data_IF_788941886943
#
_entry.id   IF_788941886943
#
_cell.length_a   1.000
_cell.length_b   1.000
_cell.length_c   1.000
_cell.angle_alpha   90.00
_cell.angle_beta   90.00
_cell.angle_gamma   90.00
#
_symmetry.space_group_name_H-M   'P 1'
#
loop_
_entity.id
_entity.type
_entity.pdbx_description
1 polymer ?
#
# COMPACT_ATOMS: atom_id res chain seq x y z
N UNK A 1 17.51 43.53 2.80
CA UNK A 1 18.68 41.98 1.72
C UNK A 1 17.61 40.75 1.31
N UNK A 2 17.25 40.38 0.00
CA UNK A 2 16.02 40.35 -0.26
C UNK A 2 17.06 38.57 -0.40
N UNK A 3 17.09 37.60 -0.11
CA UNK A 3 17.78 36.17 0.53
C UNK A 3 17.50 35.26 -0.97
N UNK A 4 18.32 34.61 -1.68
CA UNK A 4 17.65 33.62 -2.28
C UNK A 4 17.05 32.38 -1.75
N UNK A 5 16.93 32.40 -0.65
CA UNK A 5 16.70 31.08 0.46
C UNK A 5 15.04 31.81 0.89
N UNK A 6 14.67 33.06 0.94
CA UNK A 6 13.72 33.35 1.67
C UNK A 6 12.60 32.97 0.38
N UNK A 7 12.83 32.65 -0.85
CA UNK A 7 11.89 32.73 -1.38
C UNK A 7 11.02 30.65 -1.45
N UNK A 8 12.04 30.01 -0.68
CA UNK A 8 11.94 28.57 -0.87
C UNK A 8 11.39 28.12 0.75
N UNK A 9 11.20 29.53 1.92
CA UNK A 9 10.99 29.16 3.00
C UNK A 9 9.53 29.88 2.68
N UNK A 10 8.94 30.83 2.07
CA UNK A 10 7.54 31.69 1.96
C UNK A 10 6.50 30.22 2.20
N UNK A 11 5.84 30.62 3.15
CA UNK A 11 4.69 29.72 3.15
C UNK A 11 3.25 30.28 2.31
N UNK A 12 3.85 28.71 1.03
CA UNK A 12 2.47 29.02 0.27
C UNK A 12 1.54 29.64 0.69
N UNK A 13 1.41 31.16 0.14
CA UNK A 13 0.04 32.16 0.60
C UNK A 13 -0.92 31.51 0.24
N UNK A 14 -1.64 30.64 0.52
CA UNK A 14 -3.09 30.16 0.36
C UNK A 14 -3.65 31.28 1.42
N UNK A 15 -4.51 32.27 0.62
CA UNK A 15 -5.46 32.91 1.03
C UNK A 15 -6.40 32.61 1.53
N UNK A 16 -6.98 32.25 2.59
CA UNK A 16 -8.15 31.29 3.32
C UNK A 16 -9.14 32.58 3.57
N UNK A 17 -10.40 32.56 3.46
CA UNK A 17 -11.64 33.11 3.69
C UNK A 17 -11.90 32.65 5.36
N UNK A 18 -10.84 33.98 6.24
CA UNK A 18 -10.97 33.95 7.57
C UNK A 18 -12.08 34.30 7.94
N UNK A 19 -13.14 34.33 7.71
CA UNK A 19 -13.70 35.57 8.38
C UNK A 19 -15.61 34.55 8.69
N UNK A 20 -16.20 34.11 7.55
CA UNK A 20 -17.55 33.26 7.94
C UNK A 20 -17.09 32.12 7.11
N UNK A 21 -16.15 32.10 6.17
CA UNK A 21 -16.34 30.51 5.30
C UNK A 21 -15.34 29.35 5.85
N UNK A 22 -14.08 30.13 6.93
CA UNK A 22 -13.09 29.11 7.24
C UNK A 22 -13.76 27.70 7.73
N UNK A 23 -14.54 27.24 7.86
CA UNK A 23 -14.86 26.05 8.56
C UNK A 23 -15.19 25.12 7.49
N UNK A 24 -16.10 25.99 6.20
CA UNK A 24 -16.26 25.11 5.15
C UNK A 24 -15.33 24.56 4.44
N UNK A 25 -14.51 25.60 4.45
CA UNK A 25 -13.63 26.29 3.31
C UNK A 25 -12.32 24.52 3.42
N UNK A 26 -12.56 24.69 5.09
CA UNK A 26 -11.27 23.81 5.03
C UNK A 26 -11.58 22.10 5.41
N UNK A 27 -12.53 21.79 5.21
CA UNK A 27 -13.78 20.56 5.67
C UNK A 27 -13.57 20.14 3.97
N UNK A 28 -13.95 20.94 3.15
CA UNK A 28 -13.68 20.83 1.71
C UNK A 28 -12.28 20.40 1.13
N UNK A 29 -11.19 21.36 1.98
CA UNK A 29 -9.74 20.84 1.49
C UNK A 29 -9.33 19.52 2.17
N UNK A 30 -9.43 19.23 3.77
CA UNK A 30 -9.81 18.18 4.11
C UNK A 30 -10.30 16.93 3.42
N UNK A 31 -11.75 16.98 2.61
CA UNK A 31 -12.06 15.78 1.66
C UNK A 31 -10.90 15.93 0.46
N UNK A 32 -10.64 17.03 -0.01
CA UNK A 32 -9.63 16.99 -1.42
C UNK A 32 -8.28 16.37 -1.29
N UNK A 33 -7.63 16.77 -0.12
CA UNK A 33 -7.09 16.14 0.89
C UNK A 33 -6.71 14.23 0.56
N UNK A 34 -7.45 14.14 1.67
CA UNK A 34 -8.22 12.94 1.68
C UNK A 34 -8.18 11.59 0.73
N UNK A 35 -9.11 12.42 -0.51
CA UNK A 35 -9.28 11.87 -1.54
C UNK A 35 -7.73 11.95 -2.13
N UNK A 36 -6.81 12.81 -2.18
CA UNK A 36 -5.76 12.04 -3.07
C UNK A 36 -4.77 11.37 -1.96
N UNK A 37 -4.83 11.58 -1.08
CA UNK A 37 -3.98 10.58 -0.44
C UNK A 37 -4.64 9.07 -0.47
N UNK A 38 -5.68 8.57 -0.73
CA UNK A 38 -6.34 7.76 -1.02
C UNK A 38 -5.76 7.30 -2.91
N UNK A 39 -6.48 7.72 -3.05
CA UNK A 39 -5.64 7.63 -5.13
C UNK A 39 -4.55 7.47 -5.24
N UNK A 40 -3.88 8.14 -4.23
CA UNK A 40 -1.95 8.07 -4.15
C UNK A 40 -1.44 6.77 -3.51
N UNK A 41 -2.82 6.33 -2.66
CA UNK A 41 -2.52 4.61 -2.00
C UNK A 41 -2.81 3.38 -2.92
N UNK A 42 -3.95 3.48 -3.85
CA UNK A 42 -3.99 2.85 -4.50
C UNK A 42 -2.97 2.79 -5.52
N UNK A 43 -2.90 3.55 -6.41
CA UNK A 43 -2.49 3.90 -7.25
C UNK A 43 -0.45 3.08 -6.84
N UNK A 44 0.26 3.03 -5.71
CA UNK A 44 1.04 2.63 -5.27
C UNK A 44 1.14 1.35 -4.94
N UNK A 45 0.18 1.02 -4.48
CA UNK A 45 -0.53 -0.45 -4.24
C UNK A 45 -0.53 -1.57 -5.42
N UNK A 46 -1.33 -0.69 -6.31
CA UNK A 46 -0.88 -1.41 -7.92
C UNK A 46 0.37 -1.43 -8.53
N UNK A 47 1.16 -0.20 -8.34
CA UNK A 47 2.46 -0.50 -8.91
C UNK A 47 3.30 -1.06 -8.09
N UNK A 48 3.20 -1.34 -7.12
CA UNK A 48 3.77 -2.64 -6.30
C UNK A 48 3.54 -3.93 -6.49
N UNK A 49 2.30 -4.40 -6.25
CA UNK A 49 1.55 -5.25 -7.18
C UNK A 49 2.19 -6.30 -8.86
N UNK A 50 2.57 -5.08 -10.10
CA UNK A 50 2.89 -4.95 -11.09
C UNK A 50 4.13 -5.21 -10.92
N UNK A 51 5.15 -4.59 -9.99
CA UNK A 51 6.47 -4.81 -9.63
C UNK A 51 6.94 -6.52 -9.18
N UNK A 52 5.93 -6.78 -8.30
CA UNK A 52 6.17 -8.20 -8.01
C UNK A 52 6.28 -9.21 -8.87
N UNK A 53 4.35 -9.04 -9.33
CA UNK A 53 4.07 -10.16 -10.73
C UNK A 53 5.51 -9.88 -11.92
N UNK A 54 5.72 -8.51 -12.02
CA UNK A 54 7.04 -8.29 -13.71
C UNK A 54 8.57 -9.37 -12.70
N UNK A 55 8.67 -9.44 -11.49
CA UNK A 55 9.77 -9.96 -11.05
C UNK A 55 9.61 -11.36 -10.99
N UNK A 56 8.17 -12.19 -10.64
CA UNK A 56 7.68 -13.57 -10.36
C UNK A 56 8.39 -14.09 -11.70
N UNK A 57 9.33 -15.52 -11.75
CA UNK A 57 9.62 -15.95 -12.94
C UNK A 57 8.68 -17.12 -12.27
N UNK A 58 7.55 -17.61 -13.52
CA UNK A 58 7.29 -18.95 -13.36
C UNK A 58 7.81 -20.49 -13.30
N UNK A 59 7.47 -20.98 -12.08
CA UNK A 59 8.05 -21.91 -11.97
C UNK A 59 7.80 -23.20 -12.27
N UNK A 60 7.51 -23.86 -13.49
CA UNK A 60 6.99 -24.86 -14.20
C UNK A 60 7.01 -26.04 -13.13
N UNK A 61 6.48 -26.71 -12.16
CA UNK A 61 6.35 -28.22 -11.45
C UNK A 61 6.56 -29.15 -12.24
N UNK A 62 7.65 -29.73 -12.18
CA UNK A 62 7.13 -31.55 -12.69
C UNK A 62 7.35 -32.51 -12.22
N UNK A 63 7.56 -33.46 -13.12
CA UNK A 63 7.36 -34.69 -12.02
C UNK A 63 8.86 -34.49 -11.82
N UNK A 64 8.60 -35.76 -10.39
CA UNK A 64 9.42 -35.64 -9.22
C UNK A 64 10.24 -34.67 -8.64
N UNK A 65 9.90 -33.36 -8.28
CA UNK A 65 10.03 -32.00 -7.86
C UNK A 65 9.46 -32.38 -6.34
N UNK A 66 9.88 -31.65 -5.40
CA UNK A 66 9.48 -31.61 -4.25
C UNK A 66 8.82 -30.35 -3.97
N UNK A 67 7.25 -30.37 -3.44
CA UNK A 67 6.11 -28.97 -3.24
C UNK A 67 5.81 -29.15 -2.05
N UNK A 68 6.13 -28.13 -1.37
CA UNK A 68 4.79 -28.04 -0.46
C UNK A 68 3.43 -27.30 -0.44
N UNK A 69 2.04 -28.15 0.10
CA UNK A 69 1.26 -27.78 0.12
C UNK A 69 0.81 -26.79 1.05
N UNK A 70 -0.02 -25.96 0.06
CA UNK A 70 -0.60 -25.04 0.58
C UNK A 70 -1.86 -24.61 1.42
N UNK A 71 -2.21 -24.55 3.11
CA UNK A 71 -3.55 -24.91 3.56
C UNK A 71 -3.49 -23.81 4.44
N UNK A 72 -4.43 -23.24 3.75
CA UNK A 72 -4.55 -21.32 5.00
C UNK A 72 -5.52 -22.24 5.68
N UNK A 73 -6.14 -23.07 5.90
CA UNK A 73 -6.43 -23.33 7.18
C UNK A 73 -6.54 -23.28 8.45
N UNK A 74 -7.24 -22.47 9.66
CA UNK A 74 -6.38 -21.95 10.38
C UNK A 74 -7.42 -22.97 11.31
N UNK A 75 -6.16 -23.74 12.41
CA UNK A 75 -6.72 -24.49 13.39
C UNK A 75 -7.30 -23.97 14.09
N UNK A 76 -8.39 -24.16 14.73
CA UNK A 76 -9.23 -23.54 15.60
C UNK A 76 -8.66 -23.51 17.14
N UNK A 77 -8.67 -21.87 17.57
CA UNK A 77 -7.20 -22.32 18.83
C UNK A 77 -6.33 -21.70 18.53
N UNK A 78 -5.51 -21.39 17.73
CA UNK A 78 -4.47 -20.65 16.79
C UNK A 78 -4.78 -19.53 16.20
N UNK A 79 -3.37 -18.41 16.18
CA UNK A 79 -3.51 -17.15 15.57
C UNK A 79 -3.24 -17.47 14.32
N UNK A 80 -3.59 -16.80 12.92
CA UNK A 80 -3.54 -16.85 11.92
C UNK A 80 -1.74 -16.38 11.51
N UNK A 81 -1.18 -15.95 12.22
CA UNK A 81 0.08 -15.84 12.55
C UNK A 81 0.58 -16.76 12.85
N UNK A 82 0.53 -17.48 13.40
CA UNK A 82 1.44 -19.17 14.16
C UNK A 82 0.57 -19.98 13.48
N UNK A 83 -0.18 -20.07 12.49
CA UNK A 83 -0.60 -21.21 12.12
C UNK A 83 0.44 -21.61 11.03
N UNK A 84 0.49 -22.73 10.98
CA UNK A 84 1.66 -23.27 9.50
C UNK A 84 0.48 -23.62 8.37
N UNK A 85 1.01 -22.96 7.55
CA UNK A 85 -0.03 -22.61 5.73
C UNK A 85 0.91 -23.70 5.22
N UNK A 86 2.13 -24.21 5.14
CA UNK A 86 2.73 -24.98 4.15
C UNK A 86 2.90 -26.50 4.91
N UNK A 87 2.07 -27.54 4.27
CA UNK A 87 2.64 -28.84 4.69
C UNK A 87 3.44 -29.63 3.82
N UNK A 88 4.56 -30.16 4.58
CA UNK A 88 4.97 -31.61 3.90
C UNK A 88 5.85 -30.98 2.73
N UNK A 89 7.14 -31.93 2.27
CA UNK A 89 7.71 -32.13 1.17
C UNK A 89 6.83 -33.15 0.11
N UNK A 90 6.30 -32.97 -0.13
CA UNK A 90 5.05 -34.27 -1.47
C UNK A 90 6.07 -34.00 -2.58
N UNK A 91 5.92 -35.12 -3.28
CA UNK A 91 6.65 -35.45 -4.30
C UNK A 91 5.33 -35.44 -5.63
N UNK A 92 6.13 -34.72 -6.95
CA UNK A 92 4.79 -34.44 -7.75
C UNK A 92 5.29 -35.72 -8.81
N UNK A 93 4.04 -36.68 -8.75
CA UNK A 93 4.24 -38.01 -9.42
C UNK A 93 3.60 -37.90 -10.86
#
# INVERSE_FOLDING_TARGET
>A
MDYPYDDIFKPIRVRYDTDENYVTEFLQRMKVAHRNAIATIEKTTDRVHDQFNKRTTPHEIKEGDRVYLYEPANKIGISSKLTKKWTGPYRVT
#
